data_IF_231139912621
#
_entry.id   IF_231139912621
#
_cell.length_a   1.000
_cell.length_b   1.000
_cell.length_c   1.000
_cell.angle_alpha   90.00
_cell.angle_beta   90.00
_cell.angle_gamma   90.00
#
_symmetry.space_group_name_H-M   'P 1'
#
loop_
_entity.id
_entity.type
_entity.pdbx_description
1 polymer ?
#
# COMPACT_ATOMS: atom_id res chain seq x y z
N UNK A 1 -12.15 33.80 13.58
CA UNK A 1 -12.45 33.29 12.12
C UNK A 1 -11.17 33.14 11.12
N UNK A 2 -10.41 33.73 11.36
CA UNK A 2 -9.18 33.87 10.70
C UNK A 2 -7.87 32.89 10.66
N UNK A 3 -7.59 32.61 11.96
CA UNK A 3 -6.54 31.64 12.18
C UNK A 3 -7.40 29.98 11.74
N UNK A 4 -8.35 29.59 11.12
CA UNK A 4 -8.96 28.13 10.71
C UNK A 4 -7.99 28.65 8.88
N UNK A 5 -8.36 29.06 8.79
CA UNK A 5 -8.10 29.19 6.89
C UNK A 5 -6.89 29.49 6.37
N UNK A 6 -6.45 29.47 7.42
CA UNK A 6 -4.32 30.17 6.91
C UNK A 6 -3.98 28.70 7.58
N UNK A 7 -4.66 28.12 8.42
CA UNK A 7 -4.00 26.57 8.71
C UNK A 7 -4.49 25.39 7.87
N UNK A 8 -5.57 25.49 7.20
CA UNK A 8 -6.43 24.69 6.22
C UNK A 8 -5.27 25.33 4.59
N UNK A 9 -5.03 26.42 4.27
CA UNK A 9 -4.48 26.57 2.76
C UNK A 9 -2.85 26.18 3.21
N UNK A 10 -2.52 26.52 4.48
CA UNK A 10 -1.03 25.51 4.64
C UNK A 10 -1.10 24.39 4.32
N UNK A 11 -1.94 23.66 5.16
CA UNK A 11 -1.98 22.56 4.73
C UNK A 11 -2.40 21.91 3.14
N UNK A 12 -2.93 22.78 2.96
CA UNK A 12 -3.20 22.40 1.47
C UNK A 12 -2.48 22.47 0.40
N UNK A 13 -1.51 23.55 1.21
CA UNK A 13 -0.26 24.10 0.07
C UNK A 13 1.48 23.02 0.43
N UNK A 14 1.29 22.46 1.33
CA UNK A 14 2.06 21.26 1.69
C UNK A 14 1.69 20.18 0.97
N UNK A 15 0.33 19.79 1.19
CA UNK A 15 0.05 18.93 0.51
C UNK A 15 0.47 18.75 -0.95
N UNK A 16 0.04 19.99 -2.02
CA UNK A 16 0.43 20.38 -3.29
C UNK A 16 2.18 19.99 -3.18
N UNK A 17 3.00 20.84 -2.39
CA UNK A 17 4.42 20.62 -2.47
C UNK A 17 5.44 19.24 -2.31
N UNK A 18 4.31 18.27 -1.65
CA UNK A 18 4.74 16.80 -1.23
C UNK A 18 4.64 16.23 -2.28
N UNK A 19 3.01 16.50 -3.10
CA UNK A 19 2.31 15.54 -3.71
C UNK A 19 3.56 15.79 -5.24
N UNK A 20 3.82 17.16 -5.48
CA UNK A 20 4.89 17.16 -6.78
C UNK A 20 5.90 17.17 -6.38
N UNK A 21 6.33 17.22 -5.16
CA UNK A 21 8.07 16.00 -5.24
C UNK A 21 8.01 14.37 -5.05
N UNK A 22 7.09 13.72 -4.54
CA UNK A 22 7.29 12.56 -4.99
C UNK A 22 6.33 12.23 -6.48
N UNK A 23 5.24 13.17 -7.11
CA UNK A 23 5.99 12.39 -8.37
C UNK A 23 6.99 12.79 -9.40
N UNK A 24 7.87 13.98 -9.32
CA UNK A 24 9.02 14.49 -9.12
C UNK A 24 10.16 13.11 -9.66
N UNK A 25 10.08 12.32 -7.51
CA UNK A 25 11.09 11.15 -7.85
C UNK A 25 10.91 10.43 -9.02
N UNK A 26 9.29 9.93 -8.58
CA UNK A 26 8.88 8.62 -9.83
C UNK A 26 8.76 8.98 -11.25
N UNK A 27 8.93 10.51 -11.43
CA UNK A 27 9.00 10.55 -13.34
C UNK A 27 10.42 10.94 -13.15
N UNK A 28 11.84 11.20 -12.68
CA UNK A 28 13.24 11.10 -12.52
C UNK A 28 13.64 9.88 -12.87
N UNK A 29 12.84 8.60 -12.29
CA UNK A 29 13.37 7.29 -12.20
C UNK A 29 12.53 6.94 -13.32
N UNK A 30 11.46 7.10 -13.84
CA UNK A 30 10.97 6.90 -15.03
C UNK A 30 11.30 7.03 -16.12
N UNK A 31 12.20 7.91 -16.32
CA UNK A 31 12.69 8.59 -17.61
C UNK A 31 13.59 7.12 -18.36
N UNK A 32 14.88 7.09 -17.04
CA UNK A 32 15.81 5.73 -17.44
C UNK A 32 15.20 4.42 -17.76
N UNK A 33 14.38 4.36 -16.68
CA UNK A 33 13.27 2.92 -16.51
C UNK A 33 12.70 2.57 -18.10
N UNK A 34 11.93 3.40 -18.62
CA UNK A 34 11.28 3.56 -19.72
C UNK A 34 12.05 3.07 -21.05
N UNK A 35 13.48 3.05 -20.78
CA UNK A 35 14.21 2.63 -22.31
C UNK A 35 14.38 1.20 -22.08
N UNK A 36 13.85 0.51 -20.93
CA UNK A 36 14.59 -0.77 -20.86
C UNK A 36 12.72 -1.79 -19.98
N UNK A 37 11.75 -0.77 -20.66
CA UNK A 37 10.17 -1.28 -20.56
C UNK A 37 10.33 -2.68 -21.03
N UNK A 38 10.68 -3.54 -22.26
CA UNK A 38 10.97 -4.49 -23.02
C UNK A 38 11.52 -5.63 -21.91
N UNK A 39 12.36 -5.03 -21.68
CA UNK A 39 13.12 -6.35 -20.68
C UNK A 39 12.82 -6.35 -19.10
N UNK A 40 11.88 -5.06 -18.75
CA UNK A 40 11.37 -5.21 -17.69
C UNK A 40 10.28 -5.99 -17.67
N UNK A 41 9.58 -6.05 -18.38
CA UNK A 41 8.29 -6.93 -18.73
C UNK A 41 8.99 -8.10 -19.13
N UNK A 42 9.68 -8.28 -19.79
CA UNK A 42 10.34 -9.73 -20.02
C UNK A 42 10.53 -10.64 -18.70
N UNK A 43 10.89 -9.93 -17.54
CA UNK A 43 11.49 -10.24 -16.26
C UNK A 43 10.51 -10.76 -15.46
N UNK A 44 9.29 -10.01 -15.23
CA UNK A 44 8.12 -9.97 -14.89
C UNK A 44 7.16 -11.12 -15.41
N UNK A 45 7.07 -11.14 -16.84
CA UNK A 45 6.20 -12.11 -17.39
C UNK A 45 6.76 -14.05 -17.46
N UNK A 46 8.03 -13.90 -16.69
CA UNK A 46 9.03 -15.31 -16.75
C UNK A 46 8.13 -16.08 -15.60
N UNK A 47 7.21 -15.96 -14.28
CA UNK A 47 6.18 -16.96 -13.45
C UNK A 47 5.39 -17.24 -13.95
N UNK A 48 4.89 -15.89 -15.06
CA UNK A 48 3.33 -16.72 -15.54
C UNK A 48 3.55 -17.57 -16.96
N UNK A 49 4.43 -17.54 -17.75
CA UNK A 49 4.89 -18.22 -18.52
C UNK A 49 5.61 -20.02 -18.30
N UNK A 50 6.04 -19.62 -17.06
CA UNK A 50 6.63 -20.96 -16.46
C UNK A 50 5.07 -22.13 -16.02
N UNK A 51 4.02 -21.46 -15.13
CA UNK A 51 3.09 -21.84 -15.12
C UNK A 51 1.79 -22.27 -16.30
N UNK A 52 1.97 -22.06 -17.74
CA UNK A 52 1.63 -22.30 -18.71
C UNK A 52 1.99 -23.24 -19.49
N UNK A 53 1.19 -24.22 -19.56
CA UNK A 53 1.34 -25.70 -19.96
C UNK A 53 2.02 -25.51 -21.62
N UNK A 54 2.89 -26.33 -21.66
CA UNK A 54 3.69 -26.57 -22.65
C UNK A 54 3.25 -25.88 -24.17
N UNK A 55 3.81 -24.86 -24.50
CA UNK A 55 2.93 -23.72 -25.88
C UNK A 55 2.30 -22.88 -26.03
N UNK A 56 1.55 -22.77 -24.50
CA UNK A 56 1.58 -21.56 -23.97
C UNK A 56 2.03 -20.04 -24.01
N UNK A 57 0.78 -19.53 -24.95
CA UNK A 57 1.76 -17.83 -25.40
C UNK A 57 0.34 -16.89 -24.53
N UNK A 58 1.09 -15.86 -24.50
CA UNK A 58 0.15 -14.53 -24.16
C UNK A 58 -0.23 -13.82 -25.31
N UNK A 59 -1.34 -13.59 -25.30
CA UNK A 59 -2.07 -12.84 -26.56
C UNK A 59 -2.23 -11.49 -26.18
N UNK A 60 -2.12 -10.24 -27.35
CA UNK A 60 -1.76 -9.17 -27.09
C UNK A 60 -3.81 -8.82 -27.83
N UNK A 61 -4.59 -8.86 -27.06
CA UNK A 61 -5.67 -8.86 -28.12
C UNK A 61 -6.10 -6.97 -28.65
N UNK A 62 -5.33 -5.93 -27.50
CA UNK A 62 -5.42 -5.10 -28.36
C UNK A 62 -3.98 -4.22 -28.51
N UNK A 63 -4.29 -3.34 -29.93
CA UNK A 63 -2.95 -2.98 -30.42
C UNK A 63 -1.97 -1.88 -29.66
N UNK A 64 -2.65 -1.08 -29.17
CA UNK A 64 -2.08 0.06 -28.07
C UNK A 64 -1.57 -0.23 -26.87
N UNK A 65 -2.33 -1.82 -26.22
CA UNK A 65 -2.07 -2.80 -25.42
C UNK A 65 -0.17 -2.80 -25.83
N UNK A 66 0.14 -3.18 -26.83
CA UNK A 66 1.86 -3.79 -27.15
C UNK A 66 2.52 -2.92 -26.78
N UNK A 67 2.15 -1.12 -26.58
CA UNK A 67 3.37 -0.41 -26.12
C UNK A 67 3.03 -0.01 -25.08
N UNK A 68 1.26 -0.13 -24.33
CA UNK A 68 1.30 0.39 -22.67
C UNK A 68 1.56 -0.31 -21.84
N UNK A 69 1.66 -2.05 -22.38
CA UNK A 69 1.97 -2.73 -21.13
C UNK A 69 3.39 -2.74 -20.48
N UNK A 70 4.53 -2.39 -21.64
CA UNK A 70 6.01 -2.49 -21.02
C UNK A 70 5.79 -1.13 -20.40
N UNK A 71 5.19 0.46 -20.86
CA UNK A 71 5.35 1.34 -19.97
C UNK A 71 5.26 1.31 -18.51
N UNK A 72 3.42 0.20 -18.49
CA UNK A 72 3.00 0.51 -17.47
C UNK A 72 3.70 -0.54 -16.55
N UNK A 73 5.01 -1.12 -17.10
CA UNK A 73 5.78 -2.14 -16.36
C UNK A 73 6.82 -1.19 -15.92
N UNK A 74 7.67 0.36 -16.69
CA UNK A 74 8.51 0.66 -16.19
C UNK A 74 7.69 1.35 -15.26
N UNK A 75 6.47 2.15 -15.15
CA UNK A 75 6.38 2.92 -14.33
C UNK A 75 6.06 2.36 -12.91
N UNK A 76 5.60 0.92 -12.99
CA UNK A 76 5.58 0.49 -11.60
C UNK A 76 7.05 0.29 -11.55
N UNK A 77 7.58 -0.14 -12.16
CA UNK A 77 9.44 -0.29 -10.98
C UNK A 77 10.02 1.04 -10.57
N UNK A 78 9.59 1.86 -11.64
CA UNK A 78 10.00 3.60 -11.12
C UNK A 78 9.26 3.99 -9.71
N UNK A 79 8.05 3.47 -9.71
CA UNK A 79 7.28 3.50 -8.46
C UNK A 79 8.18 2.67 -7.19
N UNK A 80 8.56 1.12 -6.96
CA UNK A 80 9.01 1.11 -6.38
C UNK A 80 10.43 1.22 -6.05
N UNK A 81 11.21 1.82 -7.07
CA UNK A 81 12.62 2.45 -6.69
C UNK A 81 12.51 3.92 -6.10
N UNK A 82 11.50 4.58 -6.66
CA UNK A 82 10.96 5.58 -5.73
C UNK A 82 10.44 5.79 -4.66
N UNK A 83 9.93 4.60 -4.37
CA UNK A 83 9.11 4.37 -3.14
C UNK A 83 9.66 4.88 -1.82
N UNK A 84 11.05 4.71 -1.29
CA UNK A 84 11.73 5.53 -0.17
C UNK A 84 11.63 6.99 -0.14
N UNK A 85 11.06 7.61 -1.29
CA UNK A 85 10.87 9.02 -1.64
C UNK A 85 9.78 9.35 -1.39
N UNK A 86 8.96 8.43 -1.78
CA UNK A 86 7.27 8.43 -1.95
C UNK A 86 6.67 8.46 -0.52
N UNK A 87 7.08 7.50 0.10
CA UNK A 87 6.56 7.20 1.72
C UNK A 87 7.17 8.43 3.08
N UNK A 88 7.81 8.36 2.09
CA UNK A 88 9.02 9.88 2.87
C UNK A 88 8.36 10.81 3.14
N UNK A 89 7.90 11.13 1.90
CA UNK A 89 6.27 12.55 1.43
C UNK A 89 5.40 11.97 2.45
N UNK A 90 4.69 11.24 2.05
CA UNK A 90 3.85 10.78 2.77
C UNK A 90 3.42 10.42 4.25
N UNK A 91 4.59 10.60 4.62
CA UNK A 91 5.09 10.54 6.48
C UNK A 91 5.00 11.88 6.56
N UNK A 92 5.82 12.78 6.02
CA UNK A 92 6.18 13.92 6.62
C UNK A 92 4.86 14.99 6.30
N UNK A 93 3.64 15.06 5.24
CA UNK A 93 2.70 15.56 5.40
C UNK A 93 1.63 14.81 6.59
N UNK A 94 1.49 13.60 7.10
CA UNK A 94 0.44 13.03 8.09
C UNK A 94 0.25 13.33 9.23
N UNK A 95 2.13 13.31 9.60
CA UNK A 95 2.35 13.72 11.04
C UNK A 95 3.87 15.07 11.15
N UNK A 96 3.54 15.90 10.55
CA UNK A 96 4.10 16.99 11.29
C UNK A 96 4.49 17.44 13.16
N UNK A 97 3.07 17.27 13.87
CA UNK A 97 3.67 16.81 15.11
C UNK A 97 4.38 15.54 15.57
N UNK A 98 4.97 14.41 15.13
CA UNK A 98 6.05 13.45 15.06
C UNK A 98 7.67 14.14 14.30
N UNK A 99 7.08 14.63 13.90
CA UNK A 99 8.71 15.52 13.56
C UNK A 99 9.19 16.82 14.33
N UNK A 100 8.43 17.56 14.31
CA UNK A 100 8.98 18.47 15.65
C UNK A 100 9.48 17.95 16.84
N UNK A 101 8.61 17.02 17.64
CA UNK A 101 8.86 16.67 19.02
C UNK A 101 10.13 15.31 19.07
N UNK A 102 10.17 14.27 18.30
CA UNK A 102 10.55 12.97 18.20
C UNK A 102 10.80 12.88 16.39
N UNK A 103 11.95 13.20 15.74
CA UNK A 103 12.71 13.21 14.44
C UNK A 103 13.33 12.04 14.80
N UNK A 104 13.68 11.03 16.04
CA UNK A 104 14.29 9.97 15.94
C UNK A 104 13.50 8.99 15.74
N UNK A 105 12.06 8.79 15.78
CA UNK A 105 11.29 7.52 15.79
C UNK A 105 10.58 7.61 14.56
N UNK A 106 10.51 9.11 13.25
CA UNK A 106 9.99 9.43 11.77
C UNK A 106 11.22 8.75 10.90
N UNK A 107 12.71 7.98 10.86
CA UNK A 107 13.06 7.33 10.12
C UNK A 107 13.03 6.28 10.38
N UNK A 108 13.02 5.60 11.08
CA UNK A 108 12.75 4.12 11.31
C UNK A 108 11.25 3.77 11.14
N UNK A 109 10.26 4.68 11.40
CA UNK A 109 8.82 4.22 10.32
C UNK A 109 8.87 4.28 9.16
N UNK A 110 9.47 5.23 8.44
CA UNK A 110 9.89 5.14 7.23
C UNK A 110 10.67 3.97 6.27
N UNK A 111 11.69 3.82 7.07
CA UNK A 111 12.33 2.65 6.82
C UNK A 111 11.69 1.46 7.15
N UNK A 112 10.71 1.22 8.02
CA UNK A 112 9.92 -0.34 8.69
C UNK A 112 8.79 0.10 7.17
N UNK A 113 7.90 1.32 6.86
CA UNK A 113 6.89 0.91 5.81
C UNK A 113 7.90 0.51 4.89
N UNK A 114 9.14 1.25 3.81
CA UNK A 114 9.47 0.06 2.76
C UNK A 114 9.62 -0.77 3.26
N UNK A 115 10.33 -1.76 4.10
CA UNK A 115 10.51 -3.10 4.46
C UNK A 115 9.53 -3.28 3.92
N UNK A 116 7.94 -3.02 4.70
CA UNK A 116 7.05 -3.84 4.88
C UNK A 116 6.36 -4.03 3.60
N UNK A 117 6.04 -2.32 2.88
CA UNK A 117 5.69 -2.66 1.31
C UNK A 117 6.07 -3.53 0.21
N UNK A 118 7.89 -3.80 0.36
CA UNK A 118 8.69 -4.54 -0.44
C UNK A 118 8.03 -6.04 0.45
N UNK A 119 7.64 -6.63 1.56
CA UNK A 119 7.25 -7.58 2.08
C UNK A 119 5.73 -7.92 1.22
N UNK A 120 5.02 -6.69 1.75
CA UNK A 120 3.69 -6.81 1.06
C UNK A 120 4.00 -7.55 -0.39
N UNK A 121 4.88 -6.73 -1.52
CA UNK A 121 4.75 -7.46 -2.76
C UNK A 121 5.16 -8.78 -2.52
N UNK A 122 6.35 -9.23 -1.51
CA UNK A 122 6.93 -10.60 -1.83
C UNK A 122 5.47 -11.75 -1.51
N UNK A 123 5.02 -10.92 -0.55
CA UNK A 123 3.49 -12.11 0.00
C UNK A 123 2.90 -12.17 -1.23
N UNK A 124 2.66 -10.83 -2.04
CA UNK A 124 1.31 -11.23 -3.49
C UNK A 124 2.35 -11.79 -4.66
N UNK A 125 3.81 -12.01 -4.21
CA UNK A 125 4.41 -12.74 -5.81
C UNK A 125 4.32 -13.88 -5.48
N UNK A 126 4.84 -14.85 -3.84
CA UNK A 126 5.49 -16.07 -3.69
C UNK A 126 3.99 -16.87 -3.26
N UNK A 127 3.27 -15.97 -2.48
CA UNK A 127 2.15 -16.62 -1.67
C UNK A 127 0.62 -16.50 -2.41
N UNK A 128 0.27 -15.37 -3.33
CA UNK A 128 -0.69 -14.83 -3.36
C UNK A 128 -0.89 -15.42 -4.96
N UNK A 129 -0.48 -15.10 -5.77
CA UNK A 129 -0.35 -15.63 -7.04
C UNK A 129 -0.71 -17.05 -7.30
N UNK A 130 0.16 -17.96 -6.98
CA UNK A 130 0.45 -19.18 -7.08
C UNK A 130 -0.54 -19.72 -7.16
N UNK A 131 -1.33 -19.24 -5.54
CA UNK A 131 -2.70 -20.10 -4.80
C UNK A 131 -3.53 -19.68 -6.02
N UNK A 132 -3.84 -18.11 -6.41
CA UNK A 132 -5.18 -17.66 -7.24
C UNK A 132 -5.03 -18.28 -8.35
N UNK A 133 -4.01 -18.89 -9.16
CA UNK A 133 -3.94 -19.52 -10.12
C UNK A 133 -4.24 -20.82 -10.35
N UNK A 134 -3.57 -21.07 -8.95
CA UNK A 134 -3.63 -22.38 -8.94
C UNK A 134 -5.22 -22.84 -9.10
N UNK A 135 -5.89 -22.11 -8.40
CA UNK A 135 -7.81 -22.44 -7.80
C UNK A 135 -8.10 -22.05 -9.42
N UNK A 136 -7.54 -21.10 -10.27
CA UNK A 136 -8.10 -20.66 -11.49
C UNK A 136 -8.17 -22.26 -12.46
N UNK A 137 -6.94 -22.26 -12.23
CA UNK A 137 -6.57 -23.54 -13.40
C UNK A 137 -7.19 -24.75 -13.24
N UNK A 138 -7.27 -25.24 -11.39
CA UNK A 138 -8.02 -26.49 -11.34
C UNK A 138 -9.72 -26.38 -11.13
N UNK A 139 -10.34 -24.95 -11.54
CA UNK A 139 -12.09 -25.07 -11.68
C UNK A 139 -11.82 -24.34 -13.65
N UNK A 140 -10.50 -24.59 -13.95
CA UNK A 140 -11.29 -24.54 -15.97
C UNK A 140 -11.72 -26.12 -16.26
N UNK A 141 -12.56 -25.80 -17.33
CA UNK A 141 -13.39 -27.12 -17.93
C UNK A 141 -12.23 -27.57 -18.62
N UNK A 142 -12.37 -29.20 -18.60
CA UNK A 142 -11.63 -29.95 -19.37
C UNK A 142 -11.80 -29.24 -20.88
N UNK A 143 -11.03 -29.10 -21.54
CA UNK A 143 -10.89 -28.92 -22.61
C UNK A 143 -11.13 -26.96 -23.49
N UNK A 144 -11.19 -26.63 -22.30
CA UNK A 144 -10.75 -24.91 -22.76
C UNK A 144 -9.32 -24.52 -22.84
N UNK A 145 -8.70 -23.91 -23.78
CA UNK A 145 -7.72 -23.49 -23.95
C UNK A 145 -7.35 -22.19 -23.20
N UNK A 146 -6.72 -22.59 -21.85
CA UNK A 146 -6.30 -20.96 -21.23
C UNK A 146 -5.12 -19.83 -21.85
N UNK A 147 -5.92 -19.13 -22.66
CA UNK A 147 -5.19 -18.04 -22.94
C UNK A 147 -5.81 -16.58 -22.37
N UNK A 148 -4.48 -16.41 -21.96
CA UNK A 148 -4.45 -15.18 -20.87
C UNK A 148 -4.19 -13.69 -21.73
N UNK A 149 -4.82 -12.46 -21.87
CA UNK A 149 -4.49 -11.37 -22.32
C UNK A 149 -3.46 -10.91 -21.09
N UNK A 150 -2.29 -10.38 -22.27
CA UNK A 150 -0.89 -9.93 -21.35
C UNK A 150 -1.97 -8.53 -20.38
N UNK A 151 -2.42 -7.65 -21.27
CA UNK A 151 -2.89 -6.47 -20.10
C UNK A 151 -3.75 -6.97 -19.06
N UNK A 152 -4.52 -8.04 -19.23
CA UNK A 152 -5.47 -8.32 -18.21
C UNK A 152 -4.98 -8.65 -17.13
N UNK A 153 -3.62 -9.87 -17.23
CA UNK A 153 -2.64 -10.45 -16.41
C UNK A 153 -1.89 -8.97 -15.82
N UNK A 154 -1.46 -8.71 -16.68
CA UNK A 154 -0.28 -7.14 -16.20
C UNK A 154 -1.43 -6.23 -15.20
N UNK A 155 -2.44 -5.64 -15.37
CA UNK A 155 -3.32 -4.97 -14.85
C UNK A 155 -3.72 -5.70 -13.38
N UNK A 156 -4.34 -7.25 -13.47
CA UNK A 156 -4.49 -7.67 -12.21
C UNK A 156 -3.15 -7.71 -11.13
N UNK A 157 -2.03 -8.15 -11.90
CA UNK A 157 -0.48 -7.93 -11.10
C UNK A 157 -0.20 -6.64 -10.32
N UNK A 158 -0.22 -5.82 -11.21
CA UNK A 158 0.04 -4.45 -10.77
C UNK A 158 -1.14 -3.53 -9.50
N UNK A 159 -2.05 -4.28 -9.89
CA UNK A 159 -3.12 -3.63 -9.16
C UNK A 159 -3.02 -4.76 -7.32
N UNK A 160 -2.73 -6.29 -7.46
CA UNK A 160 -2.32 -6.69 -6.27
C UNK A 160 -1.49 -5.92 -5.74
N UNK A 161 0.18 -5.68 -6.49
CA UNK A 161 1.25 -5.55 -6.06
C UNK A 161 1.18 -3.65 -5.41
N UNK A 162 0.17 -3.29 -5.80
CA UNK A 162 -0.14 -1.66 -5.50
C UNK A 162 -1.00 -2.08 -3.51
N UNK A 163 -1.85 -3.18 -3.86
CA UNK A 163 -3.24 -3.43 -2.97
C UNK A 163 -2.61 -4.20 -2.11
N UNK A 164 -1.46 -4.84 -2.38
CA UNK A 164 -0.95 -5.78 -1.14
C UNK A 164 -0.23 -5.00 -0.32
N UNK A 165 0.67 -3.91 -1.18
CA UNK A 165 1.96 -3.40 -0.70
C UNK A 165 1.40 -1.80 -0.21
N UNK A 166 0.07 -1.41 -0.27
CA UNK A 166 -0.75 0.05 0.69
C UNK A 166 -1.34 -1.41 1.91
N UNK A 167 -1.58 -2.17 1.97
CA UNK A 167 -2.51 -3.14 2.80
C UNK A 167 -0.91 -3.67 3.65
N UNK A 168 0.49 -3.83 3.51
CA UNK A 168 1.27 -4.01 4.65
C UNK A 168 1.77 -2.45 4.71
N UNK A 169 1.08 -1.76 4.75
CA UNK A 169 1.06 -0.55 5.81
C UNK A 169 0.75 0.00 7.13
N UNK A 170 -0.95 -1.19 6.81
CA UNK A 170 -2.04 -1.18 8.04
C UNK A 170 -0.97 -0.75 9.33
N UNK A 171 -0.30 -1.76 9.84
CA UNK A 171 0.63 -1.69 10.92
C UNK A 171 1.30 -0.91 11.30
N UNK A 172 1.72 0.00 10.24
CA UNK A 172 2.31 1.06 10.59
C UNK A 172 1.70 2.92 10.70
N UNK A 173 -0.13 2.52 9.83
CA UNK A 173 -0.84 3.29 10.21
C UNK A 173 -1.55 3.01 11.50
N UNK A 174 -1.78 2.17 11.95
CA UNK A 174 -2.03 1.21 13.13
C UNK A 174 -1.20 2.43 14.47
N UNK A 175 -0.07 2.42 14.65
CA UNK A 175 1.01 2.76 15.30
C UNK A 175 1.30 4.10 15.02
N UNK A 176 1.11 4.76 14.07
CA UNK A 176 1.21 6.07 13.79
C UNK A 176 -0.13 6.92 14.65
N UNK A 177 -1.43 6.48 14.19
CA UNK A 177 -2.69 7.16 14.72
C UNK A 177 -2.38 6.69 16.28
N UNK A 178 -1.99 5.79 17.10
CA UNK A 178 -1.85 5.47 18.25
C UNK A 178 -1.12 6.64 18.83
N UNK A 179 0.61 6.62 18.11
CA UNK A 179 0.95 7.48 18.50
C UNK A 179 0.77 9.24 18.85
N UNK A 180 0.03 9.72 17.45
CA UNK A 180 -0.72 11.10 17.38
C UNK A 180 -1.70 11.20 18.33
N UNK A 181 -1.93 10.27 19.53
CA UNK A 181 -3.18 9.99 20.46
C UNK A 181 -4.52 10.31 19.53
N UNK A 182 -4.99 9.92 18.19
CA UNK A 182 -5.94 9.97 17.82
C UNK A 182 -6.81 8.73 17.87
N UNK A 183 -6.41 8.00 18.10
CA UNK A 183 -6.87 6.22 18.26
C UNK A 183 -6.55 5.92 19.75
N UNK A 184 -6.60 5.42 20.40
CA UNK A 184 -6.36 4.78 21.79
C UNK A 184 -6.66 3.03 21.78
N UNK A 185 -5.58 2.45 21.83
CA UNK A 185 -5.50 0.68 21.78
C UNK A 185 -6.77 0.24 22.10
N UNK A 186 -7.29 0.63 23.04
CA UNK A 186 -8.75 -0.04 23.73
C UNK A 186 -9.60 0.34 22.37
N UNK A 187 -9.80 1.63 21.89
CA UNK A 187 -10.65 1.59 20.90
C UNK A 187 -10.15 1.13 19.46
N UNK A 188 -9.20 1.13 19.07
CA UNK A 188 -8.75 0.19 18.10
C UNK A 188 -9.18 -1.97 18.59
N UNK A 189 -9.22 -2.20 19.22
CA UNK A 189 -10.09 -3.22 20.15
C UNK A 189 -11.08 -3.72 19.35
N UNK A 190 -11.63 -2.41 19.87
CA UNK A 190 -13.47 -2.45 19.86
C UNK A 190 -13.49 -2.18 18.32
N UNK A 191 -13.37 -1.94 17.25
CA UNK A 191 -13.30 -1.77 16.02
C UNK A 191 -12.61 -2.98 15.52
N UNK A 192 -12.67 -4.05 15.65
CA UNK A 192 -12.17 -5.41 15.52
C UNK A 192 -13.36 -6.31 14.26
N UNK A 193 -14.23 -6.01 14.77
CA UNK A 193 -15.27 -6.01 13.82
C UNK A 193 -15.57 -5.12 12.37
N UNK A 194 -15.32 -4.12 12.52
CA UNK A 194 -15.25 -3.06 11.30
C UNK A 194 -13.96 -3.32 10.50
N UNK A 195 -13.15 -3.80 10.96
CA UNK A 195 -11.72 -3.91 9.99
C UNK A 195 -12.23 -5.13 9.58
N UNK A 196 -12.57 -6.30 10.53
CA UNK A 196 -12.68 -7.65 9.70
C UNK A 196 -13.72 -7.18 8.23
N UNK A 197 -14.88 -6.75 8.39
CA UNK A 197 -15.88 -6.44 7.59
C UNK A 197 -15.08 -5.95 5.92
N UNK A 198 -14.48 -4.67 6.64
CA UNK A 198 -13.27 -4.21 5.46
C UNK A 198 -12.06 -4.76 4.89
N UNK A 199 -11.67 -5.65 5.77
CA UNK A 199 -11.01 -6.64 5.00
C UNK A 199 -11.74 -7.57 4.12
N UNK A 200 -12.63 -7.92 4.46
CA UNK A 200 -13.59 -8.69 3.01
C UNK A 200 -13.99 -7.98 1.97
N UNK A 201 -14.34 -6.91 2.57
CA UNK A 201 -15.23 -5.60 1.01
C UNK A 201 -13.65 -5.15 0.42
N UNK A 202 -12.50 -5.08 1.15
CA UNK A 202 -10.93 -5.45 0.23
C UNK A 202 -10.68 -5.95 -1.08
N UNK A 203 -10.99 -7.39 -0.09
CA UNK A 203 -10.98 -8.86 -1.12
C UNK A 203 -11.71 -8.76 -1.57
N UNK A 204 -12.59 -8.41 -1.64
CA UNK A 204 -13.93 -8.75 -2.25
C UNK A 204 -13.77 -8.01 -4.04
N UNK A 205 -13.33 -6.77 -3.84
CA UNK A 205 -12.66 -6.01 -4.74
C UNK A 205 -12.08 -6.09 -5.43
N UNK A 206 -11.16 -6.86 -4.87
CA UNK A 206 -9.54 -7.21 -5.44
C UNK A 206 -9.13 -8.88 -5.75
N UNK A 207 -10.19 -9.96 -5.28
CA UNK A 207 -9.92 -10.80 -6.18
C UNK A 207 -11.12 -10.97 -6.79
N UNK A 208 -11.21 -12.31 -7.48
CA UNK A 208 -12.59 -13.02 -8.14
C UNK A 208 -13.72 -13.06 -7.13
N UNK A 209 -15.05 -13.22 -7.78
CA UNK A 209 -15.91 -13.31 -7.08
C UNK A 209 -15.86 -14.69 -6.07
N UNK A 210 -14.70 -15.34 -5.99
CA UNK A 210 -14.00 -16.62 -5.45
C UNK A 210 -14.10 -16.93 -3.96
N UNK A 211 -14.96 -17.66 -3.10
CA UNK A 211 -14.74 -17.26 -1.66
C UNK A 211 -13.35 -17.61 -0.98
N UNK A 212 -12.51 -18.49 -1.75
CA UNK A 212 -10.95 -19.12 -1.21
C UNK A 212 -10.31 -18.14 -1.33
N UNK A 213 -10.02 -17.72 -2.71
CA UNK A 213 -9.05 -16.19 -3.01
C UNK A 213 -9.64 -15.26 -1.89
N UNK A 214 -10.75 -15.07 -1.48
CA UNK A 214 -11.49 -13.77 -0.36
C UNK A 214 -10.71 -13.69 0.65
N UNK A 215 -10.79 -15.05 1.45
CA UNK A 215 -10.52 -15.21 2.30
C UNK A 215 -9.00 -15.54 2.72
N UNK A 216 -8.47 -15.97 1.71
CA UNK A 216 -6.94 -16.15 1.19
C UNK A 216 -6.47 -14.13 1.55
N UNK A 217 -7.15 -13.42 1.15
CA UNK A 217 -6.48 -11.88 1.37
C UNK A 217 -6.96 -11.37 2.70
N UNK A 218 -8.07 -11.30 2.56
CA UNK A 218 -8.54 -10.82 4.02
C UNK A 218 -8.01 -11.51 5.37
N UNK A 219 -7.74 -12.77 5.53
CA UNK A 219 -7.03 -13.41 6.62
C UNK A 219 -5.35 -12.76 6.93
N UNK A 220 -4.71 -12.89 6.20
CA UNK A 220 -3.43 -11.34 6.08
C UNK A 220 -4.07 -10.04 6.37
N UNK A 221 -4.53 -9.39 5.76
CA UNK A 221 -5.27 -8.21 6.58
C UNK A 221 -5.90 -7.97 7.74
N UNK A 222 -6.66 -8.92 8.18
CA UNK A 222 -6.74 -9.09 9.79
C UNK A 222 -5.60 -9.46 10.99
N UNK A 223 -4.79 -10.34 10.18
CA UNK A 223 -3.39 -10.35 10.93
C UNK A 223 -2.68 -9.53 10.93
N UNK A 224 -2.43 -8.59 10.03
CA UNK A 224 -1.68 -7.38 9.79
C UNK A 224 -2.00 -6.10 10.52
N UNK A 225 -3.62 -6.41 10.63
CA UNK A 225 -4.09 -4.88 11.77
C UNK A 225 -3.84 -5.49 13.47
N UNK A 226 -4.17 -7.00 13.46
CA UNK A 226 -3.66 -7.48 14.78
C UNK A 226 -2.64 -6.96 15.41
N UNK A 227 -1.44 -7.39 14.20
CA UNK A 227 -0.23 -7.40 14.39
C UNK A 227 0.36 -5.72 14.74
N UNK A 228 -0.34 -4.48 14.28
CA UNK A 228 -0.58 -3.63 14.23
C UNK A 228 -1.22 -3.07 16.24
N UNK A 229 -1.95 -3.64 16.25
CA UNK A 229 -2.63 -3.50 17.43
C UNK A 229 -1.46 -3.63 18.74
N UNK A 230 -0.79 -5.10 18.18
CA UNK A 230 0.48 -5.44 19.74
C UNK A 230 1.32 -4.61 19.23
N UNK A 231 1.69 -3.93 18.21
CA UNK A 231 3.12 -3.18 18.11
C UNK A 231 2.99 -1.72 18.92
N UNK A 232 1.63 -1.14 18.42
CA UNK A 232 1.24 0.03 18.86
C UNK A 232 1.42 0.22 20.46
N UNK A 233 0.79 -1.49 21.20
CA UNK A 233 0.54 -1.24 22.70
C UNK A 233 1.70 -1.44 23.67
N UNK A 234 2.74 -1.96 22.84
CA UNK A 234 4.20 -2.44 22.94
C UNK A 234 4.83 -0.93 22.99
N UNK A 235 4.77 0.24 22.29
CA UNK A 235 5.46 1.31 21.74
C UNK A 235 4.70 2.68 22.48
N UNK A 236 3.49 2.23 23.73
CA UNK A 236 2.27 3.27 23.53
C UNK A 236 2.62 3.26 24.89
N UNK A 237 3.07 2.42 26.17
CA UNK A 237 3.55 1.92 27.30
C UNK A 237 3.20 2.84 27.91
N UNK A 238 3.15 4.36 27.81
CA UNK A 238 2.66 5.56 28.34
C UNK A 238 1.37 5.55 28.64
N UNK A 239 0.07 6.09 30.02
CA UNK A 239 -0.84 6.04 29.52
C UNK A 239 -0.91 7.62 29.25
N UNK A 240 -1.33 7.57 28.27
CA UNK A 240 -2.32 9.07 27.80
C UNK A 240 -3.63 9.15 28.41
N UNK A 241 -3.44 9.37 29.92
CA UNK A 241 -4.55 10.14 30.68
C UNK A 241 -5.90 10.74 29.68
N UNK A 242 -6.90 9.85 29.56
CA UNK A 242 -8.31 10.04 28.57
C UNK A 242 -8.34 11.59 29.46
N UNK A 243 -8.13 12.07 30.54
CA UNK A 243 -8.89 13.23 31.31
C UNK A 243 -8.24 14.14 31.02
N UNK A 244 -6.69 14.35 30.83
CA UNK A 244 -5.45 15.24 30.46
C UNK A 244 -6.29 16.74 30.26
N UNK A 245 -6.11 17.89 30.83
CA UNK A 245 -7.41 19.22 30.58
C UNK A 245 -6.38 19.91 29.17
N UNK A 246 -7.08 19.72 28.17
CA UNK A 246 -6.39 20.55 26.96
C UNK A 246 -6.03 22.17 27.83
N UNK A 247 -4.95 22.12 28.12
CA UNK A 247 -4.29 23.23 28.17
C UNK A 247 -4.88 24.26 27.31
N UNK A 248 -5.78 25.10 28.08
CA UNK A 248 -6.37 26.70 27.47
C UNK A 248 -5.59 27.47 27.42
N UNK A 249 -4.57 27.35 25.79
CA UNK A 249 -3.74 28.37 25.79
C UNK A 249 -3.91 30.23 25.35
N UNK A 250 -4.79 30.36 26.59
CA UNK A 250 -5.78 31.61 26.32
C UNK A 250 -5.04 32.67 27.63
N UNK A 251 -4.47 32.46 28.60
CA UNK A 251 -4.52 33.00 30.00
C UNK A 251 -3.02 33.66 30.02
N UNK A 252 -1.93 33.65 29.25
CA UNK A 252 -0.95 34.20 29.17
C UNK A 252 -1.12 35.97 28.22
N UNK A 253 -1.99 36.33 28.41
CA UNK A 253 -1.83 38.33 27.75
C UNK A 253 -2.65 39.24 28.70
N UNK A 254 -2.29 38.82 30.06
CA UNK A 254 -2.83 40.25 31.01
C UNK A 254 -2.07 40.02 32.66
N UNK A 255 -1.10 40.64 32.66
CA UNK A 255 -0.56 41.62 33.34
C UNK A 255 0.58 41.70 33.29
#
# INVERSE_FOLDING_TARGET
MAEGEESFLTHLIELRTRLIRALSAIIIVFIPTAFYARELYALLAKPLLASLPAGGQMIATDVVGVFLVPMKVALMVSFLIALPAVLYQVWAFVAPGLYQHEKKLAMPLVAASVILFFTGMAFAYFAFFPMVFGFMSAFAPEGVAWMTDIEKYLSFVMTMFIAFGITFEVPVIVIVLTKLGLVTVPQLREWRSYVIVGAFAVAAVFTPPDVISQFMMAIPLCLLYELGIVLAAWLVKAPLDPHAPRNDLSAATKD
#
